data_IF_469496281384
#
_entry.id   IF_469496281384
#
_cell.length_a   1.000
_cell.length_b   1.000
_cell.length_c   1.000
_cell.angle_alpha   90.00
_cell.angle_beta   90.00
_cell.angle_gamma   90.00
#
_symmetry.space_group_name_H-M   'P 1'
#
loop_
_entity.id
_entity.type
_entity.pdbx_description
1 polymer ?
#
# COMPACT_ATOMS: atom_id res chain seq x y z
N UNK A 1 -7.62 1.83 -24.44
CA UNK A 1 -7.34 2.26 -23.17
C UNK A 1 -6.09 0.42 -22.29
N UNK A 2 -4.91 1.01 -21.96
CA UNK A 2 -3.96 -0.10 -21.40
C UNK A 2 -4.36 -0.60 -20.07
N UNK A 3 -4.80 -1.83 -20.21
CA UNK A 3 -5.42 -2.28 -18.61
C UNK A 3 -2.83 -2.64 -17.94
N UNK A 4 -2.68 -1.57 -17.60
CA UNK A 4 -1.90 -2.03 -16.51
C UNK A 4 -1.81 -3.01 -16.14
N UNK A 5 -1.14 -3.72 -16.15
CA UNK A 5 -1.41 -5.29 -15.63
C UNK A 5 -1.61 -5.56 -13.94
N UNK A 6 -2.28 -5.80 -13.37
CA UNK A 6 -2.39 -6.15 -12.36
C UNK A 6 -1.22 -7.67 -12.06
N UNK A 7 -0.63 -7.31 -11.25
CA UNK A 7 0.30 -8.54 -11.32
C UNK A 7 -0.36 -9.55 -11.02
N UNK A 8 0.45 -10.79 -11.01
CA UNK A 8 -0.57 -12.19 -10.43
C UNK A 8 -0.21 -12.17 -8.94
N UNK A 9 -0.86 -12.14 -8.44
CA UNK A 9 -0.68 -12.48 -7.00
C UNK A 9 -1.69 -13.70 -6.50
N UNK A 10 -1.52 -14.80 -6.35
CA UNK A 10 -1.85 -15.93 -5.58
C UNK A 10 -2.89 -15.67 -4.59
N UNK A 11 -3.21 -14.71 -3.90
CA UNK A 11 -4.75 -14.04 -3.23
C UNK A 11 -5.59 -13.99 -4.22
N UNK A 12 -4.98 -12.87 -5.39
CA UNK A 12 -6.12 -12.21 -5.70
C UNK A 12 -6.68 -13.48 -7.07
N UNK A 13 -5.82 -14.19 -7.20
CA UNK A 13 -6.48 -15.51 -7.75
C UNK A 13 -7.64 -16.72 -6.88
N UNK A 14 -7.43 -16.33 -5.63
CA UNK A 14 -8.39 -16.79 -4.81
C UNK A 14 -9.69 -16.00 -4.64
N UNK A 15 -9.91 -14.44 -5.12
CA UNK A 15 -11.15 -14.29 -4.97
C UNK A 15 -11.90 -14.39 -6.10
N UNK A 16 -12.85 -14.61 -5.49
CA UNK A 16 -14.53 -14.80 -5.83
C UNK A 16 -14.56 -13.63 -7.38
N UNK A 17 -14.93 -14.48 -8.38
CA UNK A 17 -15.30 -14.21 -9.88
C UNK A 17 -15.75 -12.27 -9.75
N UNK A 18 -17.08 -12.55 -9.19
CA UNK A 18 -17.91 -10.77 -8.88
C UNK A 18 -17.84 -10.04 -7.84
N UNK A 19 -16.22 -10.04 -7.34
CA UNK A 19 -15.29 -9.48 -6.51
C UNK A 19 -13.99 -8.37 -7.62
N UNK A 20 -13.74 -9.11 -8.75
CA UNK A 20 -12.70 -9.18 -9.67
C UNK A 20 -12.81 -7.74 -10.28
N UNK A 21 -14.26 -7.15 -10.48
CA UNK A 21 -14.50 -6.04 -11.19
C UNK A 21 -14.26 -4.76 -10.45
N UNK A 22 -13.91 -4.90 -9.21
CA UNK A 22 -13.81 -3.68 -8.26
C UNK A 22 -12.17 -3.69 -8.27
N UNK A 23 -11.31 -4.61 -8.63
CA UNK A 23 -9.63 -4.27 -8.89
C UNK A 23 -9.02 -3.28 -9.84
N UNK A 24 -8.59 -2.31 -9.07
CA UNK A 24 -8.45 -1.23 -9.90
C UNK A 24 -6.92 -1.24 -10.37
N UNK A 25 -6.25 -1.04 -10.85
CA UNK A 25 -4.28 -1.50 -10.69
C UNK A 25 -4.03 -0.01 -10.37
N UNK A 26 -2.66 0.06 -9.77
CA UNK A 26 -2.32 1.61 -9.32
C UNK A 26 -1.59 1.85 -10.39
N UNK A 27 -2.25 3.23 -10.81
CA UNK A 27 -0.98 4.01 -11.73
C UNK A 27 -0.35 4.91 -11.20
N UNK A 28 0.86 4.25 -11.06
CA UNK A 28 1.60 4.90 -10.10
C UNK A 28 1.87 6.70 -10.75
N UNK A 29 2.36 6.69 -11.61
CA UNK A 29 2.46 8.23 -12.13
C UNK A 29 1.02 9.35 -12.21
N UNK A 30 -0.06 8.54 -12.07
CA UNK A 30 -1.27 9.63 -11.64
C UNK A 30 -0.83 10.81 -10.23
N UNK A 31 0.25 10.09 -9.20
CA UNK A 31 0.36 10.73 -8.16
C UNK A 31 1.37 11.66 -8.29
N UNK A 32 0.53 13.25 -8.54
CA UNK A 32 1.25 14.59 -8.90
C UNK A 32 2.28 14.49 -7.45
N UNK A 33 3.06 15.86 -7.72
CA UNK A 33 4.32 16.32 -6.44
C UNK A 33 3.43 16.52 -5.30
N UNK A 34 2.17 17.16 -5.02
CA UNK A 34 0.88 17.96 -4.24
C UNK A 34 0.70 16.28 -3.54
N UNK A 35 -0.22 15.36 -4.54
CA UNK A 35 -0.50 14.35 -3.57
C UNK A 35 1.02 13.32 -2.61
N UNK A 36 2.36 13.33 -3.49
CA UNK A 36 3.26 12.75 -2.37
C UNK A 36 3.32 13.87 -1.19
N UNK A 37 3.09 15.33 -1.45
CA UNK A 37 3.32 16.10 -0.27
C UNK A 37 2.34 16.07 0.96
N UNK A 38 0.87 15.59 0.24
CA UNK A 38 0.13 15.29 1.38
C UNK A 38 0.19 13.83 1.92
N UNK A 39 0.41 13.00 1.40
CA UNK A 39 0.86 12.12 2.02
C UNK A 39 2.07 12.12 2.99
N UNK A 40 3.09 12.63 2.86
CA UNK A 40 3.93 12.54 3.80
C UNK A 40 3.70 13.86 4.87
N UNK A 41 2.96 14.96 5.05
CA UNK A 41 2.17 15.47 5.98
C UNK A 41 1.45 14.81 6.55
N UNK A 42 0.52 14.14 6.56
CA UNK A 42 -0.32 12.91 7.29
C UNK A 42 0.08 11.71 7.77
N UNK A 43 1.29 11.32 7.10
CA UNK A 43 2.11 10.04 7.66
C UNK A 43 2.94 10.74 8.98
N UNK A 44 3.62 11.65 8.74
CA UNK A 44 4.52 12.94 9.65
C UNK A 44 3.49 12.88 11.08
N UNK A 45 2.27 13.24 10.64
CA UNK A 45 1.50 13.53 11.85
C UNK A 45 1.43 12.76 12.59
N UNK A 46 0.53 10.64 11.83
CA UNK A 46 0.09 9.87 12.05
C UNK A 46 1.42 9.14 12.80
N UNK A 47 2.54 9.33 12.22
CA UNK A 47 3.71 8.53 13.29
C UNK A 47 3.74 9.26 14.79
N UNK A 48 3.50 10.39 14.66
CA UNK A 48 3.95 11.54 15.62
C UNK A 48 3.42 11.09 16.87
N UNK A 49 2.21 11.32 16.46
CA UNK A 49 0.95 10.79 17.13
C UNK A 49 0.39 9.48 17.80
N UNK A 50 0.37 8.62 17.33
CA UNK A 50 0.29 7.07 17.25
C UNK A 50 1.64 6.25 17.70
N UNK A 51 3.02 6.43 17.29
CA UNK A 51 3.86 6.08 18.35
C UNK A 51 3.83 6.27 19.90
N UNK A 52 3.02 7.10 20.52
CA UNK A 52 2.98 7.36 21.40
C UNK A 52 1.37 6.73 22.27
N UNK A 53 0.44 6.58 21.22
CA UNK A 53 -1.08 6.11 21.83
C UNK A 53 -1.42 4.66 21.46
N UNK A 54 -0.61 4.15 19.97
CA UNK A 54 -1.02 3.01 19.18
C UNK A 54 -0.14 2.12 20.07
N UNK A 55 -0.46 0.49 19.93
CA UNK A 55 0.38 -0.48 20.03
C UNK A 55 1.84 -0.53 19.51
N UNK A 56 2.77 -0.97 19.79
CA UNK A 56 4.29 -0.94 19.39
C UNK A 56 4.18 -1.47 17.88
N UNK A 57 3.03 -2.30 17.63
CA UNK A 57 2.88 -3.15 16.16
C UNK A 57 2.48 -2.41 15.55
N UNK A 58 2.01 -0.83 15.55
CA UNK A 58 1.91 -0.05 14.53
C UNK A 58 2.99 0.45 13.75
N UNK A 59 4.17 0.90 14.68
CA UNK A 59 5.03 0.73 13.75
C UNK A 59 6.17 -0.16 13.13
N UNK A 60 6.09 -1.47 13.82
CA UNK A 60 6.72 -2.64 13.33
C UNK A 60 5.60 -3.02 12.16
N UNK A 61 4.24 -2.89 12.06
CA UNK A 61 3.43 -3.34 10.72
C UNK A 61 3.65 -2.25 9.45
N UNK A 62 4.05 -0.81 9.93
CA UNK A 62 4.76 -0.06 8.78
C UNK A 62 5.48 0.02 7.96
N UNK A 63 6.75 -0.77 8.96
CA UNK A 63 8.01 -1.22 8.14
C UNK A 63 7.23 -2.98 7.31
N UNK A 64 6.93 -3.73 8.12
CA UNK A 64 6.33 -5.04 7.60
C UNK A 64 5.71 -4.94 6.44
N UNK A 65 4.54 -3.78 6.17
CA UNK A 65 4.19 -3.47 5.06
C UNK A 65 4.74 -3.28 3.53
N UNK A 66 5.60 -2.30 3.87
CA UNK A 66 6.44 -1.04 3.19
C UNK A 66 5.94 -0.39 3.16
N UNK A 67 5.02 0.30 3.98
CA UNK A 67 4.59 1.79 3.58
C UNK A 67 5.76 2.52 4.51
N UNK A 68 5.88 3.56 3.42
CA UNK A 68 6.91 4.91 3.30
C UNK A 68 6.29 5.77 4.26
N UNK A 69 6.92 7.03 5.40
CA UNK A 69 6.50 8.31 5.16
C UNK A 69 6.95 9.25 4.27
N UNK A 70 7.80 9.25 3.74
CA UNK A 70 8.10 10.01 2.52
C UNK A 70 7.77 10.10 1.12
N UNK A 71 7.09 8.79 0.88
CA UNK A 71 6.11 8.81 -0.39
C UNK A 71 5.17 7.94 -0.23
N UNK A 72 4.12 7.80 -1.08
CA UNK A 72 2.99 7.17 -1.45
C UNK A 72 3.66 5.39 -1.79
N UNK A 73 3.39 4.36 -1.28
CA UNK A 73 4.08 3.35 -1.99
C UNK A 73 3.48 2.52 -3.20
N UNK A 74 4.33 2.07 -3.46
CA UNK A 74 4.35 1.60 -4.91
C UNK A 74 3.89 0.49 -4.54
N UNK A 75 2.47 -0.36 -5.11
CA UNK A 75 2.05 -1.55 -4.83
C UNK A 75 2.97 -2.92 -5.38
N UNK A 76 3.80 -2.88 -6.57
CA UNK A 76 4.45 -3.95 -6.75
C UNK A 76 5.83 -4.33 -5.54
N UNK A 77 6.28 -2.99 -4.73
CA UNK A 77 7.01 -3.25 -4.06
C UNK A 77 6.52 -3.42 -2.35
N UNK A 78 5.15 -2.73 -1.82
CA UNK A 78 4.36 -3.70 -1.56
C UNK A 78 4.02 -4.96 -1.21
N UNK A 79 3.71 -5.37 -2.21
CA UNK A 79 3.41 -6.88 -2.61
C UNK A 79 4.27 -7.62 -2.59
N UNK A 80 5.31 -7.17 -2.89
CA UNK A 80 6.85 -8.20 -2.70
C UNK A 80 7.20 -8.18 -0.96
N UNK A 81 7.03 -7.60 -0.24
CA UNK A 81 6.93 -7.53 1.40
C UNK A 81 5.90 -8.13 1.48
N UNK A 82 4.83 -8.02 1.73
CA UNK A 82 3.17 -8.41 2.01
C UNK A 82 2.99 -10.41 1.15
N UNK A 83 4.07 -10.82 0.48
CA UNK A 83 3.84 -11.66 0.21
C UNK A 83 4.76 -12.59 1.06
N UNK A 84 5.81 -12.17 1.89
CA UNK A 84 6.21 -12.80 3.18
C UNK A 84 5.46 -13.89 4.53
N UNK A 85 4.19 -12.47 4.15
CA UNK A 85 4.02 -12.72 5.27
C UNK A 85 2.33 -13.31 5.18
N UNK A 86 2.06 -13.43 4.39
CA UNK A 86 0.96 -14.26 3.24
C UNK A 86 -0.30 -13.35 3.34
N UNK A 87 0.06 -11.64 2.66
CA UNK A 87 -0.85 -10.58 2.26
C UNK A 87 -0.84 -9.90 0.97
N UNK A 88 -1.51 -9.63 0.74
CA UNK A 88 -1.67 -8.75 -1.01
C UNK A 88 -1.93 -7.53 -0.35
N UNK A 89 -1.97 -6.52 -1.57
CA UNK A 89 -2.46 -4.85 -1.41
C UNK A 89 -2.79 -5.09 -3.05
#
# INVERSE_FOLDING_TARGET
>A
MEFNAIEPNVIINKLPKHLRQYIKPQNYEDYTAINQAVWRYVMRKNVDYLSTVAHESYLNGLKQTGISVNSIPNMYGMNRILKEIGWAA
#
